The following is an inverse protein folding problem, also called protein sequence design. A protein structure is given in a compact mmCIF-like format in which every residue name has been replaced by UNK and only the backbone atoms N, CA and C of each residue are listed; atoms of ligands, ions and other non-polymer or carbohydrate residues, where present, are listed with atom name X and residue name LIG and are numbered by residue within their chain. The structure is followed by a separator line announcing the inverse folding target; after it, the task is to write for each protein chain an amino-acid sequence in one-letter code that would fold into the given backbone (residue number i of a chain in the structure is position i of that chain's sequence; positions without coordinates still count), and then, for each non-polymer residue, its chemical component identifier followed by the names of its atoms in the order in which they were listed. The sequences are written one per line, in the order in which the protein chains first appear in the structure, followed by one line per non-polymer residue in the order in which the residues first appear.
data_IF_453784909511
#
_entry.id   IF_453784909511
#
_cell.length_a   1.000
_cell.length_b   1.000
_cell.length_c   1.000
_cell.angle_alpha   90.00
_cell.angle_beta   90.00
_cell.angle_gamma   90.00
#
_symmetry.space_group_name_H-M   'P 1'
#
loop_
_entity.id
_entity.type
_entity.pdbx_description
1 polymer ?
#
# COMPACT_ATOMS: atom_id res chain seq x y z
N UNK A 1 -15.94 14.65 -47.52
CA UNK A 1 -14.49 14.27 -48.26
C UNK A 1 -14.10 15.46 -47.00
N UNK A 2 -12.63 14.95 -46.67
CA UNK A 2 -11.74 15.27 -45.59
C UNK A 2 -11.72 14.92 -44.22
N UNK A 3 -11.81 13.92 -43.77
CA UNK A 3 -11.32 13.03 -42.25
C UNK A 3 -9.85 12.94 -43.02
N UNK A 4 -9.09 14.47 -42.75
CA UNK A 4 -7.61 14.08 -42.76
C UNK A 4 -7.16 14.81 -41.52
N UNK A 5 -6.28 14.31 -40.84
CA UNK A 5 -5.35 14.96 -39.50
C UNK A 5 -5.30 14.59 -38.29
N UNK A 6 -5.26 13.42 -37.89
CA UNK A 6 -4.59 12.25 -36.66
C UNK A 6 -5.75 13.06 -35.21
N UNK A 7 -6.36 12.11 -35.17
CA UNK A 7 -6.63 11.35 -33.79
C UNK A 7 -5.29 12.00 -32.76
N UNK A 8 -5.31 13.12 -31.76
CA UNK A 8 -4.10 13.25 -31.11
C UNK A 8 -4.97 12.30 -30.24
N UNK A 9 -3.99 11.02 -29.75
CA UNK A 9 -4.26 10.40 -28.55
C UNK A 9 -4.23 11.40 -27.36
N UNK A 10 -5.80 11.20 -27.35
CA UNK A 10 -6.36 12.30 -25.93
C UNK A 10 -5.10 12.10 -25.00
N UNK A 11 -4.17 13.22 -24.55
CA UNK A 11 -3.33 12.77 -22.97
C UNK A 11 -3.87 12.19 -22.12
N UNK A 12 -3.42 11.45 -21.81
CA UNK A 12 -4.01 10.65 -20.34
C UNK A 12 -4.30 11.83 -19.61
N UNK A 13 -5.01 11.75 -18.31
CA UNK A 13 -5.38 12.27 -17.49
C UNK A 13 -4.25 12.33 -16.76
N UNK A 14 -3.68 13.32 -15.96
CA UNK A 14 -2.74 13.02 -14.90
C UNK A 14 -2.78 12.23 -13.92
N UNK A 15 -2.13 11.45 -13.45
CA UNK A 15 -2.28 10.65 -12.07
C UNK A 15 -1.89 11.63 -11.20
N UNK A 16 -2.80 10.42 -9.70
CA UNK A 16 -2.17 11.57 -8.21
C UNK A 16 -1.14 11.47 -8.76
N UNK A 17 -0.01 10.49 -8.65
CA UNK A 17 1.25 10.68 -8.46
C UNK A 17 1.83 12.35 -9.02
N UNK A 18 1.76 12.12 -10.37
CA UNK A 18 1.81 13.05 -11.35
C UNK A 18 1.77 14.50 -11.08
N UNK A 19 0.60 14.86 -9.98
CA UNK A 19 -0.29 15.72 -9.51
C UNK A 19 0.46 16.01 -8.37
N UNK A 20 0.89 15.16 -7.21
CA UNK A 20 2.11 15.17 -6.41
C UNK A 20 3.13 15.66 -6.61
N UNK A 21 4.21 14.78 -7.51
CA UNK A 21 4.95 15.31 -7.86
C UNK A 21 5.41 16.58 -8.55
N UNK A 22 4.46 17.59 -9.11
CA UNK A 22 3.91 18.91 -9.68
C UNK A 22 3.93 19.85 -8.47
N UNK A 23 3.44 19.36 -7.24
CA UNK A 23 2.78 19.91 -6.07
C UNK A 23 4.15 19.96 -5.35
N UNK A 24 5.00 18.88 -5.31
CA UNK A 24 6.81 19.01 -4.76
C UNK A 24 7.48 19.77 -5.19
N UNK A 25 7.41 19.34 -6.28
CA UNK A 25 8.01 21.01 -7.13
C UNK A 25 7.70 22.49 -6.86
N UNK A 26 6.46 22.65 -6.50
CA UNK A 26 6.37 24.13 -6.44
C UNK A 26 6.14 24.59 -4.68
N UNK A 27 5.98 23.46 -3.97
CA UNK A 27 7.15 23.11 -2.54
C UNK A 27 8.53 24.03 -2.65
N UNK A 28 9.26 23.33 -3.15
CA UNK A 28 10.80 23.16 -3.01
C UNK A 28 10.39 24.74 -3.81
N UNK A 29 9.86 25.50 -4.73
CA UNK A 29 10.20 26.76 -5.62
C UNK A 29 9.84 27.91 -4.53
N UNK A 30 8.75 27.67 -3.20
CA UNK A 30 8.81 28.48 -2.65
C UNK A 30 9.76 28.31 -1.76
N UNK A 31 10.44 27.11 -1.13
CA UNK A 31 11.35 27.32 0.07
C UNK A 31 12.17 28.00 -0.40
N UNK A 32 12.95 27.77 -1.62
CA UNK A 32 13.92 28.95 -2.53
C UNK A 32 13.59 30.21 -2.02
N UNK A 33 12.36 30.91 -2.30
CA UNK A 33 12.54 32.19 -2.27
C UNK A 33 11.73 32.18 -0.45
N UNK A 34 11.33 31.06 0.25
CA UNK A 34 11.74 31.31 1.65
C UNK A 34 13.29 31.90 2.31
N UNK A 35 14.06 30.68 1.46
CA UNK A 35 14.97 31.07 2.50
C UNK A 35 15.80 32.16 1.75
N UNK A 36 15.34 32.77 0.28
CA UNK A 36 16.14 34.30 0.35
C UNK A 36 15.71 35.33 1.25
N UNK A 37 14.35 35.10 1.42
CA UNK A 37 13.46 36.15 2.37
C UNK A 37 14.39 36.02 3.55
N UNK A 38 14.75 35.02 4.12
CA UNK A 38 14.90 34.78 5.69
C UNK A 38 16.60 35.25 5.87
N UNK A 39 17.57 35.05 4.28
CA UNK A 39 18.65 35.67 4.21
C UNK A 39 19.02 37.40 4.31
N UNK A 40 17.69 37.80 3.63
CA UNK A 40 17.51 39.37 4.00
C UNK A 40 17.24 39.82 4.94
N UNK A 41 16.20 38.99 5.84
CA UNK A 41 16.12 39.46 7.49
C UNK A 41 17.20 39.37 8.22
N UNK A 42 17.79 38.56 7.92
CA UNK A 42 19.03 38.42 8.75
C UNK A 42 19.97 39.39 8.43
N UNK A 43 20.31 40.04 7.12
CA UNK A 43 20.71 41.18 6.75
C UNK A 43 19.90 42.46 7.31
N UNK A 44 19.45 42.52 7.59
CA UNK A 44 18.39 43.64 8.01
C UNK A 44 18.70 43.62 9.70
N UNK A 45 18.44 42.34 10.12
CA UNK A 45 18.83 42.42 11.51
C UNK A 45 20.37 42.93 12.12
N UNK A 46 21.18 42.10 11.23
CA UNK A 46 22.82 42.68 11.66
C UNK A 46 22.89 43.97 10.90
N UNK A 47 22.35 44.79 10.05
CA UNK A 47 22.57 46.28 9.54
C UNK A 47 22.10 46.92 11.20
N UNK A 48 20.92 46.87 11.53
CA UNK A 48 19.69 46.95 12.63
C UNK A 48 20.92 47.38 14.18
N UNK A 49 21.01 45.96 14.10
CA UNK A 49 22.58 45.78 15.28
C UNK A 49 23.56 47.01 15.30
N UNK A 50 24.17 47.29 14.17
CA UNK A 50 24.92 47.53 14.21
C UNK A 50 24.54 49.69 14.15
N UNK A 51 23.26 49.64 14.31
CA UNK A 51 22.44 51.32 14.14
C UNK A 51 22.42 51.74 15.42
N UNK A 52 22.70 52.94 15.87
CA UNK A 52 21.98 54.14 16.97
C UNK A 52 20.42 53.82 16.78
N UNK A 53 19.43 54.00 18.11
CA UNK A 53 18.67 54.58 17.60
C UNK A 53 18.40 55.80 16.89
N UNK A 54 17.14 55.67 16.52
CA UNK A 54 17.11 56.94 15.28
C UNK A 54 16.06 56.54 13.94
N UNK A 55 15.84 58.04 12.97
CA UNK A 55 14.88 57.96 12.05
C UNK A 55 15.64 56.46 10.56
N UNK A 56 16.53 56.50 10.72
CA UNK A 56 17.15 55.50 9.79
C UNK A 56 17.56 54.17 10.51
N UNK A 57 17.34 53.99 12.00
CA UNK A 57 16.91 52.70 12.38
C UNK A 57 15.99 52.58 12.24
N UNK A 58 15.05 53.46 11.60
CA UNK A 58 13.41 52.92 11.80
C UNK A 58 12.83 52.58 10.84
N UNK A 59 13.89 53.34 9.62
CA UNK A 59 13.59 53.04 8.28
C UNK A 59 13.73 51.61 7.62
N UNK A 60 14.98 51.63 8.43
CA UNK A 60 15.30 49.95 8.32
C UNK A 60 14.44 48.76 8.67
N UNK A 61 14.22 49.18 9.71
CA UNK A 61 12.39 48.20 10.52
C UNK A 61 11.60 47.95 9.63
N UNK A 62 11.13 49.53 8.96
CA UNK A 62 9.63 49.28 8.20
C UNK A 62 10.37 48.54 6.89
N UNK A 63 11.19 48.77 6.35
CA UNK A 63 11.79 47.70 5.22
C UNK A 63 12.04 46.17 5.76
N UNK A 64 12.81 45.55 6.60
CA UNK A 64 12.65 44.71 7.22
C UNK A 64 10.81 44.19 7.60
N UNK A 65 10.57 45.01 8.11
CA UNK A 65 9.08 44.48 8.11
C UNK A 65 8.20 43.91 7.33
N UNK A 66 8.13 44.86 5.82
CA UNK A 66 7.63 44.25 4.45
C UNK A 66 8.44 43.09 4.05
N UNK A 67 9.42 42.56 4.53
CA UNK A 67 10.21 41.16 3.90
C UNK A 67 9.36 40.06 5.18
N UNK A 68 9.47 40.69 6.37
CA UNK A 68 8.86 39.58 7.15
C UNK A 68 7.17 39.20 7.09
N UNK A 69 6.48 40.30 6.46
CA UNK A 69 5.10 40.09 5.92
C UNK A 69 4.74 39.22 4.73
N UNK A 70 6.24 39.35 3.63
CA UNK A 70 5.61 38.49 2.65
C UNK A 70 6.64 36.80 2.87
N UNK A 71 7.36 37.03 3.63
CA UNK A 71 7.61 35.45 4.56
C UNK A 71 6.54 34.71 4.90
N UNK A 72 6.11 35.89 5.32
CA UNK A 72 4.70 34.60 6.50
C UNK A 72 3.77 34.19 5.19
N UNK A 73 3.63 35.20 4.25
CA UNK A 73 2.65 35.06 3.09
C UNK A 73 3.29 33.69 2.36
N UNK A 74 4.23 33.44 2.03
CA UNK A 74 5.22 32.55 1.33
C UNK A 74 4.87 30.87 2.44
N UNK A 75 4.88 31.02 3.67
CA UNK A 75 5.08 30.52 4.41
C UNK A 75 3.80 29.54 4.58
N UNK A 76 3.04 30.34 4.70
CA UNK A 76 1.26 29.57 4.54
C UNK A 76 0.90 29.48 3.67
N UNK A 77 1.42 29.85 1.85
CA UNK A 77 0.83 29.21 0.96
C UNK A 77 1.95 27.99 0.69
N UNK A 78 3.28 27.60 1.34
CA UNK A 78 3.62 26.10 1.62
C UNK A 78 3.11 25.47 2.49
N UNK A 79 2.87 25.65 3.60
CA UNK A 79 1.98 24.98 4.53
C UNK A 79 0.55 24.43 3.54
N UNK A 80 -0.14 25.13 2.78
CA UNK A 80 -1.70 24.98 2.11
C UNK A 80 -0.79 23.81 0.92
N UNK A 81 0.06 24.09 -0.03
CA UNK A 81 0.91 22.95 -0.26
C UNK A 81 0.65 21.71 0.07
N UNK A 82 1.57 21.63 1.61
CA UNK A 82 2.09 20.69 1.64
C UNK A 82 0.58 19.63 2.84
N UNK A 83 -0.37 20.72 2.82
CA UNK A 83 -1.93 19.93 3.27
C UNK A 83 -2.30 19.22 1.47
N UNK A 84 -2.16 19.72 0.70
CA UNK A 84 -2.40 19.58 -0.64
C UNK A 84 -1.60 18.14 -1.17
N UNK A 85 -0.51 17.96 -0.86
CA UNK A 85 0.31 16.82 -0.74
C UNK A 85 -0.36 15.88 -0.71
N UNK A 86 -0.55 15.81 1.25
CA UNK A 86 -1.19 15.07 2.18
C UNK A 86 -2.16 14.39 1.74
N UNK A 87 -3.17 15.35 1.20
CA UNK A 87 -4.30 14.70 1.12
C UNK A 87 -4.69 14.04 -0.33
N UNK A 88 -3.74 14.42 -1.43
CA UNK A 88 -3.37 13.58 -2.86
C UNK A 88 -2.56 11.77 -2.33
N UNK A 89 -2.06 12.02 -1.57
CA UNK A 89 -0.78 11.46 -0.78
C UNK A 89 -1.93 9.95 -0.14
N UNK A 90 -2.75 10.67 0.69
CA UNK A 90 -3.52 9.88 1.45
C UNK A 90 -4.98 8.94 0.32
N UNK A 91 -5.39 9.42 -0.70
CA UNK A 91 -6.05 9.33 -1.83
C UNK A 91 -5.31 8.11 -2.70
N UNK A 92 -4.16 8.29 -2.92
CA UNK A 92 -3.21 7.47 -3.74
C UNK A 92 -2.91 6.13 -2.68
N UNK A 93 -2.81 5.98 -1.68
CA UNK A 93 -2.63 4.74 -0.96
C UNK A 93 -3.92 4.14 -0.95
N UNK A 94 -5.35 4.84 -0.37
CA UNK A 94 -6.55 4.24 -0.16
C UNK A 94 -6.50 3.90 -2.21
N UNK A 95 -6.27 4.63 -3.13
CA UNK A 95 -6.27 3.73 -4.52
C UNK A 95 -5.79 2.71 -4.33
N UNK A 96 -4.48 1.81 -4.14
CA UNK A 96 -3.80 1.40 -4.51
C UNK A 96 -4.00 0.16 -3.08
N UNK A 97 -4.78 0.30 -2.29
CA UNK A 97 -5.30 -0.44 -1.15
C UNK A 97 -6.67 -1.42 -1.80
N UNK A 98 -7.28 -0.89 -2.93
CA UNK A 98 -8.48 -0.68 -3.64
C UNK A 98 -8.05 -1.64 -4.99
N UNK A 99 -7.04 -1.24 -5.09
CA UNK A 99 -6.71 -2.36 -6.97
C UNK A 99 -6.24 -3.40 -5.99
N UNK A 100 -5.36 -3.45 -4.81
CA UNK A 100 -4.53 -4.90 -4.34
C UNK A 100 -6.10 -5.85 -3.95
N UNK A 101 -7.44 -5.17 -3.53
CA UNK A 101 -8.30 -5.73 -2.94
C UNK A 101 -8.84 -6.33 -4.85
N UNK A 102 -9.08 -5.25 -5.45
CA UNK A 102 -9.52 -5.88 -6.83
C UNK A 102 -8.86 -6.98 -7.08
N UNK A 103 -7.61 -7.10 -7.36
CA UNK A 103 -6.64 -8.29 -7.85
C UNK A 103 -6.64 -9.58 -6.88
N UNK A 104 -7.15 -9.45 -5.73
CA UNK A 104 -7.45 -10.36 -4.35
C UNK A 104 -8.69 -11.15 -5.44
N UNK A 105 -10.04 -10.13 -5.16
CA UNK A 105 -11.54 -10.58 -5.70
C UNK A 105 -11.29 -11.11 -6.79
N UNK A 106 -10.53 -10.58 -7.76
CA UNK A 106 -10.18 -11.41 -9.62
C UNK A 106 -9.57 -13.05 -9.10
N UNK A 107 -8.66 -13.14 -8.28
CA UNK A 107 -8.06 -14.20 -8.19
C UNK A 107 -8.74 -15.34 -7.10
N UNK A 108 -9.57 -15.03 -6.34
CA UNK A 108 -10.59 -15.65 -5.75
C UNK A 108 -12.04 -15.90 -6.47
N UNK A 109 -12.33 -15.00 -7.74
CA UNK A 109 -13.20 -15.62 -8.34
C UNK A 109 -12.57 -16.78 -9.45
N UNK A 110 -11.58 -16.44 -9.93
CA UNK A 110 -10.95 -17.52 -10.91
C UNK A 110 -10.64 -18.73 -10.19
N UNK A 111 -10.67 -18.83 -8.47
CA UNK A 111 -10.01 -20.04 -8.04
C UNK A 111 -11.28 -20.32 -7.32
N UNK A 112 -12.41 -20.29 -7.58
CA UNK A 112 -13.89 -20.16 -7.20
C UNK A 112 -14.03 -20.88 -8.96
N UNK A 113 -14.25 -20.21 -9.44
CA UNK A 113 -14.56 -21.15 -11.02
C UNK A 113 -14.07 -22.19 -10.86
N UNK A 114 -12.53 -22.49 -11.26
CA UNK A 114 -11.94 -23.78 -10.99
C UNK A 114 -12.31 -24.48 -10.16
N UNK A 115 -12.80 -24.60 -8.96
CA UNK A 115 -13.31 -25.54 -7.69
C UNK A 115 -14.54 -25.76 -8.35
N UNK A 116 -15.38 -25.08 -8.73
CA UNK A 116 -16.81 -25.64 -9.18
C UNK A 116 -16.50 -26.16 -10.49
N UNK A 117 -15.94 -25.98 -11.49
CA UNK A 117 -15.49 -26.90 -12.32
C UNK A 117 -14.51 -27.83 -12.23
N UNK A 118 -13.92 -28.43 -10.96
CA UNK A 118 -13.60 -30.10 -10.17
C UNK A 118 -14.60 -30.31 -9.68
N UNK A 119 -15.18 -29.82 -8.59
CA UNK A 119 -16.34 -30.52 -8.17
C UNK A 119 -17.84 -31.00 -9.05
N UNK A 120 -17.87 -30.10 -10.35
CA UNK A 120 -18.71 -30.83 -11.55
C UNK A 120 -17.90 -32.25 -11.73
N UNK A 121 -17.19 -32.52 -11.75
CA UNK A 121 -16.06 -33.43 -12.57
C UNK A 121 -16.33 -34.87 -11.39
N UNK A 122 -16.77 -34.26 -9.84
CA UNK A 122 -16.78 -35.56 -8.76
C UNK A 122 -18.11 -35.46 -8.44
N UNK A 123 -18.72 -36.53 -9.19
CA UNK A 123 -20.19 -36.98 -8.84
C UNK A 123 -20.50 -37.50 -7.42
N UNK A 124 -21.31 -36.88 -6.92
CA UNK A 124 -21.67 -37.81 -5.52
C UNK A 124 -21.86 -38.87 -5.80
N UNK A 125 -22.58 -39.49 -6.50
CA UNK A 125 -22.49 -41.28 -6.82
C UNK A 125 -20.75 -41.80 -6.69
N UNK A 126 -20.08 -41.00 -6.98
CA UNK A 126 -18.79 -41.85 -6.97
C UNK A 126 -17.79 -41.49 -5.54
N UNK A 127 -18.34 -40.77 -4.69
CA UNK A 127 -17.76 -40.66 -3.54
C UNK A 127 -19.23 -41.24 -2.67
N UNK A 128 -20.43 -41.77 -2.69
CA UNK A 128 -21.04 -43.19 -2.06
C UNK A 128 -20.39 -44.03 -2.75
N UNK A 129 -19.64 -44.66 -3.84
CA UNK A 129 -19.52 -45.91 -4.62
C UNK A 129 -17.98 -45.91 -3.81
N UNK A 130 -17.44 -44.93 -3.56
CA UNK A 130 -15.89 -44.95 -2.59
C UNK A 130 -15.81 -45.39 -1.49
N UNK A 131 -17.26 -44.85 -0.61
CA UNK A 131 -17.81 -44.79 0.55
C UNK A 131 -18.01 -46.52 0.75
N UNK A 132 -18.69 -46.99 -0.09
CA UNK A 132 -19.44 -48.49 0.10
C UNK A 132 -17.89 -49.32 -0.19
N UNK A 133 -17.32 -48.90 -1.69
CA UNK A 133 -16.02 -49.48 -1.25
C UNK A 133 -14.89 -49.77 -0.23
N UNK A 134 -15.11 -48.63 0.77
CA UNK A 134 -14.30 -48.80 1.97
C UNK A 134 -14.92 -49.53 2.89
N UNK A 135 -15.88 -49.87 2.99
CA UNK A 135 -16.66 -49.87 3.99
C UNK A 135 -16.35 -51.69 3.64
N UNK A 136 -16.91 -52.19 2.69
CA UNK A 136 -16.35 -53.31 1.92
C UNK A 136 -14.76 -53.75 2.35
N UNK A 137 -13.94 -52.93 1.95
CA UNK A 137 -12.01 -52.97 2.61
C UNK A 137 -12.41 -53.39 3.91
N UNK A 138 -12.56 -52.16 4.75
CA UNK A 138 -12.63 -52.00 6.16
C UNK A 138 -13.37 -53.67 6.76
N UNK A 139 -14.36 -54.31 6.00
CA UNK A 139 -14.97 -55.38 7.25
C UNK A 139 -13.91 -56.33 6.03
N UNK A 140 -13.42 -56.47 5.01
CA UNK A 140 -12.37 -57.80 4.63
C UNK A 140 -11.18 -57.68 5.58
N UNK A 141 -10.69 -56.54 5.65
CA UNK A 141 -9.49 -56.14 6.57
C UNK A 141 -9.54 -56.65 7.85
N UNK A 142 -11.04 -56.64 8.99
CA UNK A 142 -11.43 -57.45 9.70
C UNK A 142 -11.43 -58.69 9.58
N UNK A 143 -12.16 -59.02 8.51
CA UNK A 143 -12.44 -60.80 8.28
C UNK A 143 -10.96 -61.42 8.08
N UNK A 144 -9.83 -60.24 7.40
CA UNK A 144 -8.72 -60.61 7.28
C UNK A 144 -8.01 -60.94 8.80
N UNK A 145 -8.01 -60.10 9.77
CA UNK A 145 -7.41 -59.78 10.97
C UNK A 145 -8.39 -60.95 12.10
N UNK A 146 -9.33 -61.36 11.68
CA UNK A 146 -10.17 -62.26 12.37
C UNK A 146 -9.67 -63.71 11.97
N UNK A 147 -9.06 -64.21 10.47
CA UNK A 147 -8.95 -65.34 10.11
C UNK A 147 -7.32 -65.49 10.18
N UNK A 148 -6.53 -64.33 10.42
CA UNK A 148 -5.08 -64.22 11.09
C UNK A 148 -5.23 -64.32 12.83
N UNK A 149 -6.02 -63.92 12.91
CA UNK A 149 -6.08 -63.66 15.00
C UNK A 149 -6.86 -65.41 15.69
N UNK A 150 -6.69 -66.52 14.32
CA UNK A 150 -6.84 -67.89 14.84
C UNK A 150 -4.91 -68.31 14.81
N UNK A 151 -4.47 -67.62 14.79
CA UNK A 151 -2.73 -68.13 14.94
C UNK A 151 -1.80 -67.21 15.07
N UNK A 152 -1.57 -66.90 16.45
CA UNK A 152 -0.51 -66.35 16.97
C UNK A 152 -0.59 -66.19 18.27
N UNK A 153 -0.48 -66.96 19.77
CA UNK A 153 -0.44 -66.23 20.50
C UNK A 153 0.80 -66.32 21.25
N UNK A 154 1.00 -65.26 22.36
CA UNK A 154 2.05 -64.96 22.82
C UNK A 154 3.14 -63.66 22.33
N UNK A 155 4.37 -63.21 22.90
CA UNK A 155 3.65 -62.65 24.33
C UNK A 155 4.29 -61.05 23.90
N UNK A 156 3.87 -60.12 24.94
CA UNK A 156 4.49 -58.88 25.54
C UNK A 156 6.20 -58.85 25.32
N UNK A 157 6.39 -57.99 24.36
CA UNK A 157 7.91 -57.04 24.92
C UNK A 157 8.37 -56.39 23.96
N UNK A 158 9.11 -55.17 24.28
CA UNK A 158 9.69 -53.91 23.74
C UNK A 158 9.03 -52.55 23.43
N UNK A 159 9.10 -51.62 23.74
CA UNK A 159 10.04 -51.64 24.83
C UNK A 159 10.16 -49.68 24.86
N UNK A 160 9.90 -49.19 25.90
CA UNK A 160 8.86 -47.53 25.85
C UNK A 160 10.35 -46.63 26.11
N UNK A 161 11.56 -47.05 25.27
CA UNK A 161 12.84 -47.03 24.88
C UNK A 161 13.58 -45.70 24.08
N UNK A 162 12.06 -45.71 22.88
CA UNK A 162 12.53 -45.09 21.58
C UNK A 162 11.60 -43.16 21.59
N UNK A 163 11.61 -43.03 22.59
CA UNK A 163 11.05 -41.44 22.85
C UNK A 163 12.01 -40.29 23.30
N UNK A 164 13.02 -40.20 23.22
CA UNK A 164 14.19 -39.68 23.24
C UNK A 164 15.38 -39.62 22.79
N UNK A 165 15.23 -38.66 22.00
CA UNK A 165 16.38 -38.00 20.89
C UNK A 165 15.89 -36.75 19.97
#
# INVERSE_FOLDING_TARGET
MNRFFGTSKKKPNPTLNQAISATDNRVESVDVKLRRLEAELLRYKDQMSKMRDGPGKQAVKQRAVRVLQQKRLYESQRESLQQQVFNMEQASFATDNLKNTAVTVEAMTSANKELKKQYKGISVDKIESLQDEMEDLMEQANEIQDTMGRSYAVPEELDDGELEA
#
